data_IF_271480519255
#
_entry.id   IF_271480519255
#
_cell.length_a   1.000
_cell.length_b   1.000
_cell.length_c   1.000
_cell.angle_alpha   90.00
_cell.angle_beta   90.00
_cell.angle_gamma   90.00
#
_symmetry.space_group_name_H-M   'P 1'
#
loop_
_entity.id
_entity.type
_entity.pdbx_description
1 polymer ?
#
# COMPACT_ATOMS: atom_id res chain seq x y z
N UNK A 1 -13.51 -2.01 -1.53
CA UNK A 1 -12.80 -3.13 -0.87
C UNK A 1 -12.15 -4.14 -1.82
N UNK A 2 -11.41 -5.03 -1.47
CA UNK A 2 -10.91 -5.97 -1.93
C UNK A 2 -11.68 -7.42 -1.64
N UNK A 3 -12.34 -8.42 -2.32
CA UNK A 3 -13.32 -9.52 -1.89
C UNK A 3 -11.80 -10.65 -2.26
N UNK A 4 -12.03 -12.23 -1.48
CA UNK A 4 -11.32 -13.20 -2.01
C UNK A 4 -11.69 -14.01 -3.56
N UNK A 5 -11.99 -12.89 -4.42
CA UNK A 5 -12.09 -13.52 -6.31
C UNK A 5 -11.37 -12.29 -6.48
N UNK A 6 -10.49 -11.41 -6.05
CA UNK A 6 -9.87 -10.34 -6.41
C UNK A 6 -10.54 -9.30 -7.23
N UNK A 7 -11.75 -9.42 -6.85
CA UNK A 7 -12.72 -7.77 -7.50
C UNK A 7 -13.04 -7.43 -6.34
N UNK A 8 -12.36 -5.70 -6.85
CA UNK A 8 -13.02 -4.46 -6.21
C UNK A 8 -14.53 -4.14 -6.48
N UNK A 9 -15.01 -3.95 -4.86
CA UNK A 9 -16.37 -3.45 -4.57
C UNK A 9 -16.66 -2.39 -3.39
N UNK A 10 -17.69 -1.66 -3.40
CA UNK A 10 -18.16 -0.72 -2.64
C UNK A 10 -18.98 -1.49 -1.70
N UNK A 11 -18.61 -1.23 -0.66
CA UNK A 11 -18.98 -1.99 0.76
C UNK A 11 -19.77 -0.83 1.43
N UNK A 12 -20.88 -0.80 1.95
CA UNK A 12 -21.70 0.46 3.05
C UNK A 12 -20.67 -0.25 4.46
N UNK A 13 -20.55 -1.10 4.68
CA UNK A 13 -19.62 -1.34 5.97
C UNK A 13 -18.14 -1.55 5.98
N UNK A 14 -17.47 -0.98 6.93
CA UNK A 14 -18.28 -0.74 8.11
C UNK A 14 -18.77 0.66 8.33
N UNK A 15 -20.02 0.90 8.84
CA UNK A 15 -20.34 2.34 8.78
C UNK A 15 -19.87 3.35 9.89
N UNK A 16 -19.14 2.51 10.56
CA UNK A 16 -18.43 3.74 11.57
C UNK A 16 -17.12 4.33 11.26
N UNK A 17 -16.78 3.79 10.23
CA UNK A 17 -15.92 4.46 9.62
C UNK A 17 -15.79 6.33 9.24
N UNK A 18 -14.71 7.25 10.00
CA UNK A 18 -14.63 8.38 9.76
C UNK A 18 -14.58 8.64 8.07
N UNK A 19 -14.11 7.89 7.52
CA UNK A 19 -13.62 8.55 6.15
C UNK A 19 -14.50 7.74 4.76
N UNK A 20 -15.07 8.19 3.88
CA UNK A 20 -15.34 7.51 2.99
C UNK A 20 -15.55 7.53 1.66
N UNK A 21 -14.61 7.62 0.92
CA UNK A 21 -14.54 5.60 0.62
C UNK A 21 -13.14 5.77 2.09
N UNK A 22 -12.89 4.81 2.68
CA UNK A 22 -12.04 4.84 3.55
C UNK A 22 -10.54 4.29 2.68
N UNK A 23 -9.12 4.60 2.91
CA UNK A 23 -7.97 4.04 2.71
C UNK A 23 -7.73 2.52 3.47
N UNK A 24 -7.74 2.88 4.95
CA UNK A 24 -7.56 2.10 5.92
C UNK A 24 -8.83 0.69 5.61
N UNK A 25 -9.47 0.69 5.49
CA UNK A 25 -10.75 -0.07 5.14
C UNK A 25 -10.37 -0.99 3.61
N UNK A 26 -9.88 -0.08 2.45
CA UNK A 26 -9.42 -0.46 1.45
C UNK A 26 -7.58 -1.67 1.72
N UNK A 27 -6.86 -0.51 2.49
CA UNK A 27 -6.04 -1.55 2.89
C UNK A 27 -5.57 -2.91 3.51
N UNK A 28 -7.17 -2.67 4.55
CA UNK A 28 -7.30 -4.08 5.47
C UNK A 28 -7.73 -5.16 4.28
N UNK A 29 -8.41 -4.92 3.42
CA UNK A 29 -9.30 -6.08 2.34
C UNK A 29 -8.16 -6.60 1.62
N UNK A 30 -7.10 -5.79 0.97
CA UNK A 30 -5.60 -6.45 0.80
C UNK A 30 -5.28 -6.90 1.08
N UNK A 31 -4.64 -7.05 2.62
CA UNK A 31 -3.94 -7.64 3.31
C UNK A 31 -4.49 -8.85 3.64
N UNK A 32 -6.15 -8.85 3.84
CA UNK A 32 -6.83 -9.96 4.18
C UNK A 32 -7.01 -11.17 2.61
N UNK A 33 -6.90 -10.60 1.41
CA UNK A 33 -7.70 -11.55 0.35
C UNK A 33 -6.25 -11.43 -0.78
N UNK A 34 -5.43 -10.39 -0.72
CA UNK A 34 -4.74 -10.62 -1.66
C UNK A 34 -2.79 -11.34 -1.28
N UNK A 35 -2.73 -12.54 -1.90
CA UNK A 35 -2.08 -13.39 -1.53
C UNK A 35 -0.53 -13.32 -2.20
N UNK A 36 -0.42 -12.38 -3.43
CA UNK A 36 0.84 -12.45 -4.07
C UNK A 36 1.52 -10.91 -3.38
N UNK A 37 2.67 -10.78 -3.68
CA UNK A 37 3.71 -9.57 -3.26
C UNK A 37 2.89 -8.16 -3.65
N UNK A 38 2.93 -7.51 -2.78
CA UNK A 38 2.50 -6.26 -2.49
C UNK A 38 3.61 -5.27 -2.17
N UNK A 39 3.22 -3.70 -2.57
CA UNK A 39 4.03 -2.87 -2.47
C UNK A 39 3.14 -1.42 -2.47
N UNK A 40 2.96 -1.41 -1.32
CA UNK A 40 1.52 -0.35 -1.18
C UNK A 40 2.50 0.75 -0.28
N UNK A 41 2.25 2.23 -0.71
CA UNK A 41 2.47 3.43 -0.90
C UNK A 41 1.47 4.52 -0.52
N UNK A 42 1.90 4.99 0.54
CA UNK A 42 0.60 6.41 1.26
C UNK A 42 1.63 7.73 0.92
N UNK A 43 0.43 8.34 -0.20
CA UNK A 43 1.33 9.76 -0.76
C UNK A 43 0.68 11.03 0.26
N UNK A 44 0.92 12.10 -0.19
CA UNK A 44 0.86 13.69 0.43
C UNK A 44 -1.01 13.43 0.53
N UNK A 45 -1.42 13.77 1.91
CA UNK A 45 -2.49 13.78 2.04
C UNK A 45 -3.02 14.75 3.57
N UNK A 46 -3.91 14.34 3.58
CA UNK A 46 -4.39 15.41 5.11
C UNK A 46 -5.16 14.23 5.79
N UNK A 47 -5.04 14.47 7.43
CA UNK A 47 -5.78 13.25 7.92
C UNK A 47 -4.69 12.27 8.31
N UNK A 48 -5.38 11.16 8.70
CA UNK A 48 -4.54 10.18 9.25
C UNK A 48 -4.89 8.43 8.24
N UNK A 49 -5.95 8.35 7.55
CA UNK A 49 -6.49 7.70 7.04
C UNK A 49 -5.43 6.71 5.73
N UNK A 50 -5.14 5.27 6.19
CA UNK A 50 -4.37 4.58 5.45
C UNK A 50 -3.26 4.36 6.51
N UNK A 51 -2.77 5.03 7.31
CA UNK A 51 -1.64 4.71 8.43
C UNK A 51 -1.95 3.22 9.42
N UNK A 52 -3.30 3.41 9.43
CA UNK A 52 -2.93 1.87 10.38
C UNK A 52 -3.13 0.71 9.12
N UNK A 53 -3.71 0.72 8.00
CA UNK A 53 -4.53 -0.30 6.95
C UNK A 53 -2.49 -0.45 6.70
N UNK A 54 -2.01 0.36 6.04
CA UNK A 54 -0.70 0.46 5.56
C UNK A 54 0.34 -0.67 6.68
N UNK A 55 0.44 -0.03 8.21
CA UNK A 55 0.88 -0.97 9.14
C UNK A 55 0.54 -2.67 8.93
N UNK A 56 -0.66 -2.66 8.29
CA UNK A 56 -1.51 -3.98 8.08
C UNK A 56 -0.62 -4.93 7.27
N UNK A 57 -0.83 -4.07 5.96
CA UNK A 57 0.36 -4.96 5.36
C UNK A 57 1.26 -4.81 5.37
N UNK A 58 1.87 -4.14 6.24
CA UNK A 58 3.87 -4.17 6.56
C UNK A 58 3.71 -5.52 7.07
N UNK A 59 2.53 -5.64 8.01
CA UNK A 59 2.70 -6.88 8.92
C UNK A 59 2.39 -8.41 7.87
N UNK A 60 1.30 -7.73 6.77
CA UNK A 60 1.21 -8.88 6.14
C UNK A 60 2.47 -9.09 5.26
N UNK A 61 3.93 -8.78 5.30
CA UNK A 61 5.11 -9.43 4.54
C UNK A 61 5.01 -8.12 3.12
N UNK A 62 3.95 -7.10 2.73
CA UNK A 62 4.15 -5.97 1.95
C UNK A 62 5.42 -5.20 2.42
N UNK A 63 5.78 -4.12 1.24
CA UNK A 63 6.58 -3.40 0.99
C UNK A 63 6.03 -1.82 1.28
N UNK A 64 6.39 -1.33 2.07
CA UNK A 64 5.19 -0.22 1.99
C UNK A 64 6.49 1.00 2.26
N UNK A 65 5.45 1.90 1.81
CA UNK A 65 6.46 3.37 1.12
C UNK A 65 5.20 4.32 1.91
N UNK A 66 6.06 5.37 2.53
CA UNK A 66 5.67 6.71 2.95
C UNK A 66 6.00 8.05 2.02
N UNK A 67 5.54 8.75 1.10
CA UNK A 67 5.90 9.90 0.85
C UNK A 67 6.76 10.77 1.93
N UNK A 68 7.86 11.35 1.69
CA UNK A 68 8.43 12.29 2.59
C UNK A 68 7.84 13.79 2.64
N UNK A 69 8.12 14.38 3.92
CA UNK A 69 7.96 15.90 3.91
C UNK A 69 8.12 16.65 2.88
N UNK A 70 9.44 17.10 2.38
CA UNK A 70 9.86 17.63 1.37
C UNK A 70 9.25 17.90 0.24
N UNK A 71 8.95 16.64 -0.22
CA UNK A 71 7.94 16.76 -1.40
C UNK A 71 6.73 16.13 -1.78
N UNK A 72 5.91 16.38 0.22
CA UNK A 72 4.27 16.30 0.13
C UNK A 72 3.97 17.71 0.33
N UNK A 73 2.78 17.80 -0.43
CA UNK A 73 2.23 19.13 -0.49
C UNK A 73 1.65 19.53 0.83
N UNK A 74 1.15 18.16 1.17
CA UNK A 74 0.43 17.92 2.57
C UNK A 74 0.76 17.07 3.44
N UNK A 75 1.58 17.35 4.27
CA UNK A 75 2.43 15.70 5.15
C UNK A 75 1.47 15.44 6.42
N UNK A 76 0.85 14.98 6.43
CA UNK A 76 -0.46 14.43 7.16
C UNK A 76 -0.17 12.85 6.99
N UNK A 77 -1.07 12.14 6.21
CA UNK A 77 -0.83 10.60 6.23
C UNK A 77 0.46 10.13 5.82
N UNK A 78 1.13 10.73 5.61
CA UNK A 78 2.21 9.82 5.28
C UNK A 78 3.12 10.40 6.31
N UNK A 79 3.06 10.90 7.61
CA UNK A 79 3.49 11.53 8.56
C UNK A 79 2.72 10.49 9.57
N UNK A 80 1.88 10.32 9.93
CA UNK A 80 1.26 9.33 10.55
C UNK A 80 1.79 7.90 10.36
N UNK A 81 2.20 7.51 8.83
CA UNK A 81 2.38 6.12 8.72
C UNK A 81 3.77 6.21 9.32
N UNK A 82 4.72 6.77 9.42
CA UNK A 82 6.23 6.98 9.59
C UNK A 82 6.12 7.01 10.81
N UNK A 83 5.29 7.85 11.94
CA UNK A 83 5.32 7.76 13.11
C UNK A 83 5.01 6.38 14.16
N UNK A 84 3.96 5.32 13.38
CA UNK A 84 3.70 4.80 13.37
C UNK A 84 4.46 3.00 12.99
N UNK A 85 5.20 3.62 12.43
CA UNK A 85 6.01 2.37 11.80
C UNK A 85 5.75 1.43 10.79
N UNK A 86 4.97 1.78 10.25
CA UNK A 86 3.90 1.51 9.23
C UNK A 86 4.87 1.53 7.85
N UNK A 87 5.90 2.57 7.62
CA UNK A 87 6.31 2.46 6.35
C UNK A 87 7.85 2.10 6.43
N UNK A 88 8.38 0.99 5.47
CA UNK A 88 9.98 0.29 5.55
C UNK A 88 10.20 1.64 5.10
N UNK A 89 10.26 2.45 4.10
CA UNK A 89 11.13 3.42 3.45
C UNK A 89 10.42 4.66 3.62
N UNK A 90 10.78 5.74 3.85
CA UNK A 90 10.05 7.33 3.58
C UNK A 90 11.60 8.19 2.51
N UNK A 91 10.21 8.02 1.39
CA UNK A 91 10.89 8.66 0.56
C UNK A 91 10.03 9.89 -0.47
N UNK A 92 11.42 10.34 -1.26
CA UNK A 92 10.96 11.68 -1.84
C UNK A 92 10.08 11.21 -3.11
N UNK A 93 9.01 11.83 -3.78
CA UNK A 93 8.09 11.38 -4.73
C UNK A 93 9.05 10.82 -6.01
N UNK A 94 10.23 11.76 -6.43
CA UNK A 94 10.62 11.16 -7.29
C UNK A 94 11.22 9.79 -7.65
N UNK A 95 12.03 9.48 -5.85
CA UNK A 95 12.41 7.84 -5.74
C UNK A 95 11.38 7.08 -5.65
N UNK A 96 10.31 7.09 -5.09
CA UNK A 96 9.10 6.16 -5.05
C UNK A 96 9.01 5.57 -6.22
N UNK A 97 8.51 6.31 -7.81
CA UNK A 97 8.99 6.34 -9.14
C UNK A 97 9.69 4.84 -9.45
N UNK A 98 11.48 5.65 -9.22
CA UNK A 98 11.79 4.40 -9.59
C UNK A 98 12.24 3.57 -8.58
N UNK A 99 11.86 3.37 -7.56
CA UNK A 99 11.06 1.68 -6.34
C UNK A 99 10.25 1.03 -7.51
N UNK A 100 9.22 2.16 -7.86
CA UNK A 100 8.13 1.24 -8.23
C UNK A 100 8.44 0.27 -9.53
N UNK A 101 9.01 1.27 -10.44
CA UNK A 101 9.49 0.67 -11.63
C UNK A 101 10.27 -0.40 -11.36
N UNK A 102 11.32 -0.57 -10.07
CA UNK A 102 12.69 -1.88 -10.13
C UNK A 102 11.69 -2.62 -9.55
N UNK A 103 10.53 -2.94 -8.88
CA UNK A 103 9.96 -3.86 -8.12
C UNK A 103 9.15 -4.51 -9.21
N UNK A 104 8.92 -3.86 -10.32
CA UNK A 104 7.66 -4.27 -11.36
C UNK A 104 8.67 -5.15 -12.21
N UNK A 105 9.64 -4.63 -12.22
CA UNK A 105 10.46 -5.39 -13.38
C UNK A 105 11.07 -6.79 -12.55
N UNK A 106 11.59 -6.46 -11.34
CA UNK A 106 12.06 -7.89 -10.77
C UNK A 106 10.84 -8.75 -10.59
N UNK A 107 9.43 -8.49 -10.57
CA UNK A 107 8.35 -9.53 -10.58
C UNK A 107 8.11 -10.17 -12.09
N UNK A 108 8.03 -9.32 -12.96
CA UNK A 108 8.46 -9.27 -14.12
C UNK A 108 9.40 -10.67 -14.64
N UNK A 109 10.29 -10.56 -13.84
CA UNK A 109 11.88 -11.20 -14.52
C UNK A 109 11.48 -12.78 -13.57
N UNK A 110 10.94 -12.36 -12.55
CA UNK A 110 10.44 -13.97 -11.58
C UNK A 110 9.30 -15.03 -12.43
N UNK A 111 8.35 -13.91 -12.85
CA UNK A 111 7.44 -14.48 -13.57
C UNK A 111 7.75 -15.20 -14.95
N UNK A 112 8.87 -14.81 -15.74
CA UNK A 112 9.47 -14.98 -16.69
C UNK A 112 10.53 -16.67 -16.25
N UNK A 113 10.99 -16.47 -15.10
CA UNK A 113 11.84 -17.45 -14.60
C UNK A 113 10.82 -18.64 -14.47
N UNK A 114 9.91 -18.68 -13.80
CA UNK A 114 8.51 -19.41 -13.26
C UNK A 114 7.75 -20.41 -14.87
N UNK A 115 7.56 -19.22 -15.80
CA UNK A 115 7.08 -20.03 -17.13
C UNK A 115 8.22 -20.87 -17.55
N UNK A 116 9.17 -20.51 -17.57
CA UNK A 116 9.94 -20.96 -18.19
C UNK A 116 10.61 -23.00 -17.23
N UNK A 117 10.04 -22.51 -16.02
CA UNK A 117 10.81 -23.86 -15.76
C UNK A 117 8.99 -24.93 -15.63
N UNK A 118 8.46 -24.31 -16.04
CA UNK A 118 6.92 -24.91 -15.75
C UNK A 118 6.33 -24.87 -14.67
N UNK A 119 5.96 -23.70 -14.20
CA UNK A 119 6.19 -23.66 -12.56
C UNK A 119 4.48 -22.58 -12.76
#
# INVERSE_FOLDING_TARGET
>A
MLNSEYTLYYNVEPRETYYRPSVDVFFLSVAKHWKHPITAILLTGMGQDGAQGLLELRGAGAYTIAQDENTSAVFGMPKVAARLGAAVEVLPIHKIADVLCESALETAKRCKIRRSRGE
#
